data_IF_211463008856
#
_entry.id   IF_211463008856
#
_cell.length_a   1.000
_cell.length_b   1.000
_cell.length_c   1.000
_cell.angle_alpha   90.00
_cell.angle_beta   90.00
_cell.angle_gamma   90.00
#
_symmetry.space_group_name_H-M   'P 1'
#
loop_
_entity.id
_entity.type
_entity.pdbx_description
1 polymer ?
#
# COMPACT_ATOMS: atom_id res chain seq x y z
N UNK A 1 3.14 30.44 44.31
CA UNK A 1 3.09 30.80 42.93
C UNK A 1 4.63 29.84 42.69
N UNK A 2 4.34 28.44 41.75
CA UNK A 2 5.32 28.10 41.18
C UNK A 2 4.94 27.08 40.55
N UNK A 3 5.61 28.04 39.34
CA UNK A 3 5.34 27.19 37.69
C UNK A 3 5.62 26.05 37.86
N UNK A 4 5.35 24.88 37.47
CA UNK A 4 5.66 23.64 36.94
C UNK A 4 5.72 23.38 35.57
N UNK A 5 7.23 23.42 35.84
CA UNK A 5 8.09 23.56 34.05
C UNK A 5 7.27 22.04 33.49
N UNK A 6 6.96 21.80 32.82
CA UNK A 6 6.22 20.67 32.03
C UNK A 6 7.59 20.16 31.08
N UNK A 7 8.49 19.03 30.93
CA UNK A 7 9.06 19.10 30.13
C UNK A 7 8.91 18.46 28.71
N UNK A 8 8.50 18.63 27.84
CA UNK A 8 8.36 18.52 26.51
C UNK A 8 9.16 17.25 26.33
N UNK A 9 8.37 16.19 25.93
CA UNK A 9 9.07 15.29 25.52
C UNK A 9 10.49 15.25 24.81
N UNK A 10 11.14 14.17 25.13
CA UNK A 10 12.58 14.16 24.57
C UNK A 10 12.59 13.53 23.00
N UNK A 11 13.11 14.50 22.30
CA UNK A 11 12.71 14.25 20.71
C UNK A 11 13.02 12.90 20.43
N UNK A 12 12.31 12.31 19.47
CA UNK A 12 12.71 10.65 18.81
C UNK A 12 14.25 10.89 18.71
N UNK A 13 14.81 10.19 18.62
CA UNK A 13 16.18 9.83 18.45
C UNK A 13 16.29 9.81 16.90
N UNK A 14 17.36 10.71 16.24
CA UNK A 14 17.04 10.38 14.90
C UNK A 14 17.77 9.68 14.06
N UNK A 15 16.44 8.56 13.44
CA UNK A 15 16.93 7.26 12.65
C UNK A 15 17.38 7.55 11.51
N UNK A 16 18.81 7.86 11.59
CA UNK A 16 19.44 8.00 10.24
C UNK A 16 19.64 6.78 9.57
N UNK A 17 19.02 6.12 8.80
CA UNK A 17 19.16 5.37 7.71
C UNK A 17 20.49 5.39 6.82
N UNK A 18 21.93 5.90 7.26
CA UNK A 18 22.74 5.59 6.17
C UNK A 18 22.71 4.25 5.79
N UNK A 19 23.49 4.18 4.09
CA UNK A 19 23.54 3.47 3.49
C UNK A 19 24.50 2.33 3.66
N UNK A 20 25.15 2.79 4.58
CA UNK A 20 26.56 2.61 5.25
C UNK A 20 26.36 1.56 6.85
N UNK A 21 24.87 1.53 7.06
CA UNK A 21 24.59 0.55 8.29
C UNK A 21 24.15 -0.65 7.86
N UNK A 22 24.39 -0.77 6.70
CA UNK A 22 23.91 -2.56 6.16
C UNK A 22 22.61 -2.74 6.53
N UNK A 23 21.31 -1.93 6.33
CA UNK A 23 20.60 -2.56 7.30
C UNK A 23 19.26 -2.31 6.04
N UNK A 24 18.18 -3.43 6.30
CA UNK A 24 17.24 -3.34 5.11
C UNK A 24 16.12 -2.16 5.55
N UNK A 25 15.67 -1.37 4.50
CA UNK A 25 14.23 -0.98 5.03
C UNK A 25 13.03 -1.87 5.14
N UNK A 26 11.92 -0.94 5.21
CA UNK A 26 10.52 -1.99 5.76
C UNK A 26 9.87 -1.94 4.48
N UNK A 27 10.65 -3.28 3.52
CA UNK A 27 9.87 -3.77 2.36
C UNK A 27 9.08 -4.19 2.48
N UNK A 28 7.75 -4.61 1.76
CA UNK A 28 6.61 -5.80 2.02
C UNK A 28 6.23 -6.08 0.21
N UNK A 29 6.75 -7.27 0.12
CA UNK A 29 6.52 -7.84 -1.19
C UNK A 29 5.22 -8.83 -1.12
N UNK A 30 4.42 -8.39 -2.42
CA UNK A 30 3.25 -9.46 -2.52
C UNK A 30 3.18 -10.47 -3.73
N UNK A 31 3.42 -11.59 -3.43
CA UNK A 31 3.96 -12.63 -4.03
C UNK A 31 2.77 -13.89 -4.15
N UNK A 32 2.17 -13.93 -5.79
CA UNK A 32 0.99 -14.68 -5.86
C UNK A 32 1.19 -15.99 -6.04
N UNK A 33 0.14 -17.21 -6.07
CA UNK A 33 0.22 -18.67 -5.80
C UNK A 33 1.23 -18.90 -6.96
N UNK A 34 1.72 -18.51 -8.11
CA UNK A 34 2.63 -18.70 -9.48
C UNK A 34 4.37 -18.26 -8.84
N UNK A 35 4.49 -17.65 -7.52
CA UNK A 35 5.44 -17.33 -7.54
C UNK A 35 5.79 -15.87 -7.96
N UNK A 36 5.26 -15.09 -8.58
CA UNK A 36 5.52 -14.20 -9.58
C UNK A 36 4.75 -12.88 -8.46
N UNK A 37 6.19 -11.87 -8.24
CA UNK A 37 6.41 -10.89 -7.81
C UNK A 37 5.14 -9.84 -8.56
N UNK A 38 3.93 -9.43 -7.62
CA UNK A 38 2.98 -8.44 -7.72
C UNK A 38 3.10 -7.29 -7.89
N UNK A 39 3.99 -6.87 -6.48
CA UNK A 39 3.87 -5.41 -5.64
C UNK A 39 4.84 -5.60 -4.48
N UNK A 40 5.73 -4.26 -4.27
CA UNK A 40 6.55 -3.69 -4.01
C UNK A 40 5.90 -2.62 -2.60
N UNK A 41 6.10 -2.67 -1.81
CA UNK A 41 6.10 -1.00 -0.66
C UNK A 41 7.51 -1.04 0.15
N UNK A 42 8.12 -0.13 -0.29
CA UNK A 42 9.80 0.23 0.73
C UNK A 42 9.08 1.78 1.35
N UNK A 43 8.91 1.17 2.69
CA UNK A 43 8.95 2.82 3.48
C UNK A 43 10.00 2.73 4.21
N UNK A 44 10.87 4.16 4.51
CA UNK A 44 11.88 4.80 5.35
C UNK A 44 11.30 3.63 7.13
N UNK A 45 12.42 3.93 7.64
CA UNK A 45 12.64 3.38 8.95
C UNK A 45 11.60 4.20 9.76
N UNK A 46 11.05 5.13 9.71
CA UNK A 46 10.10 6.03 10.56
C UNK A 46 8.96 5.55 10.18
N UNK A 47 8.91 5.49 9.09
CA UNK A 47 7.28 4.89 8.68
C UNK A 47 6.73 3.96 8.61
N UNK A 48 5.69 3.16 9.54
CA UNK A 48 5.30 1.96 9.30
C UNK A 48 4.44 1.81 7.94
N UNK A 49 3.84 0.27 7.68
CA UNK A 49 3.04 0.25 6.45
C UNK A 49 1.49 0.36 6.82
N UNK A 50 0.83 0.21 6.15
CA UNK A 50 -0.72 0.05 5.89
C UNK A 50 -1.19 -1.58 5.68
N UNK A 51 -1.31 -1.98 6.87
CA UNK A 51 -2.33 -3.81 6.94
C UNK A 51 -3.52 -3.73 5.60
N UNK A 52 -4.41 -2.74 6.09
CA UNK A 52 -5.16 -2.78 5.12
C UNK A 52 -5.23 -2.53 3.53
N UNK A 53 -4.12 -1.30 3.59
CA UNK A 53 -3.21 -1.39 1.83
C UNK A 53 -2.98 -2.87 1.31
N UNK A 54 -2.28 -3.55 2.09
CA UNK A 54 -1.44 -4.75 1.72
C UNK A 54 -3.50 -6.13 1.74
N UNK A 55 -3.76 -5.58 2.23
CA UNK A 55 -5.46 -6.81 2.10
C UNK A 55 -5.79 -6.38 1.04
N UNK A 56 -6.13 -5.10 0.88
CA UNK A 56 -6.48 -4.29 -0.49
C UNK A 56 -6.21 -4.92 -1.58
N UNK A 57 -5.01 -5.06 -1.35
CA UNK A 57 -3.88 -5.16 -2.53
C UNK A 57 -4.05 -6.58 -3.14
N UNK A 58 -4.00 -7.57 -1.98
CA UNK A 58 -4.04 -8.69 -2.50
C UNK A 58 -5.14 -9.33 -2.86
N UNK A 59 -6.28 -8.70 -2.40
CA UNK A 59 -7.91 -8.68 -2.54
C UNK A 59 -8.12 -8.44 -4.65
N UNK A 60 -7.33 -7.54 -4.67
CA UNK A 60 -7.24 -6.90 -5.89
C UNK A 60 -6.38 -7.52 -6.90
N UNK A 61 -5.56 -8.32 -6.30
CA UNK A 61 -4.70 -9.18 -7.21
C UNK A 61 -5.84 -10.63 -7.67
N UNK A 62 -6.12 -11.10 -6.26
CA UNK A 62 -7.52 -12.16 -6.51
C UNK A 62 -8.52 -11.87 -7.47
N UNK A 63 -9.35 -11.03 -7.61
CA UNK A 63 -10.38 -10.43 -8.72
C UNK A 63 -9.43 -10.41 -9.79
N UNK A 64 -8.20 -9.68 -9.98
CA UNK A 64 -8.17 -9.73 -11.42
C UNK A 64 -7.95 -10.85 -11.66
N UNK A 65 -6.72 -11.68 -10.90
CA UNK A 65 -6.54 -13.05 -11.29
C UNK A 65 -8.10 -14.55 -11.54
N UNK A 66 -8.86 -13.70 -10.87
CA UNK A 66 -10.13 -14.66 -11.18
C UNK A 66 -10.96 -14.41 -12.35
N UNK A 67 -11.83 -13.34 -12.49
CA UNK A 67 -12.25 -12.20 -13.10
C UNK A 67 -11.66 -11.55 -14.93
N UNK A 68 -10.24 -11.53 -14.58
CA UNK A 68 -9.90 -10.64 -16.05
C UNK A 68 -9.92 -9.56 -16.00
N UNK A 69 -10.70 -8.70 -14.78
CA UNK A 69 -11.00 -7.81 -15.19
C UNK A 69 -10.05 -6.84 -14.45
N UNK A 70 -9.91 -5.17 -14.49
CA UNK A 70 -8.66 -4.42 -13.74
C UNK A 70 -9.33 -3.48 -12.79
N UNK A 71 -8.53 -3.64 -11.47
CA UNK A 71 -9.33 -2.94 -10.23
C UNK A 71 -8.81 -1.27 -10.70
N UNK A 72 -9.85 -0.73 -10.34
CA UNK A 72 -9.59 1.23 -10.51
C UNK A 72 -8.36 1.49 -9.13
N UNK A 73 -8.47 2.77 -8.97
CA UNK A 73 -7.40 3.43 -8.10
C UNK A 73 -8.75 3.50 -6.67
N UNK A 74 -7.84 2.97 -5.74
CA UNK A 74 -8.64 3.16 -4.53
C UNK A 74 -9.63 1.82 -4.64
N UNK A 75 -9.61 0.75 -5.43
CA UNK A 75 -10.93 0.01 -5.58
C UNK A 75 -10.89 -0.93 -4.50
N UNK A 76 -11.75 -1.17 -3.97
CA UNK A 76 -12.18 -2.30 -2.76
C UNK A 76 -13.23 -3.57 -2.82
N UNK A 77 -13.26 -4.48 -2.40
CA UNK A 77 -14.07 -5.40 -2.73
C UNK A 77 -15.92 -5.12 -2.59
N UNK A 78 -16.36 -5.13 -3.92
CA UNK A 78 -17.80 -4.69 -4.31
C UNK A 78 -17.62 -3.18 -5.10
N UNK A 79 -16.69 -2.70 -5.19
CA UNK A 79 -16.18 -1.07 -6.08
C UNK A 79 -16.34 -1.77 -7.46
N UNK A 80 -16.61 -0.95 -8.36
CA UNK A 80 -17.02 -1.36 -10.03
C UNK A 80 -15.71 -1.69 -10.13
N UNK A 81 -15.27 -2.27 -11.10
CA UNK A 81 -14.28 -2.91 -12.23
C UNK A 81 -14.04 -2.14 -13.09
N UNK A 82 -13.14 -2.18 -14.18
CA UNK A 82 -13.32 -2.46 -15.64
C UNK A 82 -12.66 -3.24 -16.21
N UNK A 83 -13.58 -3.66 -17.05
CA UNK A 83 -13.42 -4.89 -18.25
C UNK A 83 -12.58 -4.48 -19.44
N UNK A 84 -10.99 -4.93 -19.23
CA UNK A 84 -10.20 -4.82 -20.42
C UNK A 84 -10.66 -4.87 -21.66
N UNK A 85 -11.37 -4.42 -22.11
CA UNK A 85 -11.75 -4.25 -23.42
C UNK A 85 -12.20 -2.73 -23.87
N UNK A 86 -12.19 -2.13 -25.39
CA UNK A 86 -12.40 -0.84 -25.71
C UNK A 86 -13.99 -0.69 -25.52
N UNK A 87 -14.85 -1.20 -25.95
CA UNK A 87 -15.94 -0.97 -25.91
C UNK A 87 -17.08 -1.35 -24.78
N UNK A 88 -16.04 -2.65 -24.32
CA UNK A 88 -16.48 -2.75 -22.72
C UNK A 88 -16.17 -1.86 -21.29
N UNK A 89 -15.20 -1.20 -21.36
CA UNK A 89 -14.43 -0.32 -20.62
C UNK A 89 -15.39 1.16 -20.46
N UNK A 90 -16.18 1.04 -21.89
CA UNK A 90 -16.85 2.72 -21.25
C UNK A 90 -18.40 2.22 -20.74
N UNK A 91 -18.47 1.36 -20.07
CA UNK A 91 -19.63 1.51 -19.51
C UNK A 91 -19.02 1.29 -17.58
N UNK A 92 -17.93 1.34 -17.86
CA UNK A 92 -17.34 1.70 -16.58
C UNK A 92 -17.02 3.44 -16.48
N UNK A 93 -16.63 4.25 -17.50
CA UNK A 93 -16.05 5.32 -17.71
C UNK A 93 -17.66 6.35 -17.64
N UNK A 94 -18.14 6.00 -17.90
CA UNK A 94 -19.72 6.64 -18.28
C UNK A 94 -20.31 6.63 -16.81
N UNK A 95 -19.79 6.35 -15.88
CA UNK A 95 -20.66 6.24 -14.49
C UNK A 95 -19.66 7.11 -13.35
N UNK A 96 -18.32 8.18 -14.32
CA UNK A 96 -17.84 8.82 -13.14
C UNK A 96 -18.33 10.35 -13.56
#
# INVERSE_FOLDING_TARGET
MSAGNAKIGHPAPQFKATADQGIAYRGLFVIDDKGILRQITINDLPVGRSVDETLRLVQAFQHTDKYGEVCPAGWKPGSDTIVPDIQKSKEFFSKQ
#
